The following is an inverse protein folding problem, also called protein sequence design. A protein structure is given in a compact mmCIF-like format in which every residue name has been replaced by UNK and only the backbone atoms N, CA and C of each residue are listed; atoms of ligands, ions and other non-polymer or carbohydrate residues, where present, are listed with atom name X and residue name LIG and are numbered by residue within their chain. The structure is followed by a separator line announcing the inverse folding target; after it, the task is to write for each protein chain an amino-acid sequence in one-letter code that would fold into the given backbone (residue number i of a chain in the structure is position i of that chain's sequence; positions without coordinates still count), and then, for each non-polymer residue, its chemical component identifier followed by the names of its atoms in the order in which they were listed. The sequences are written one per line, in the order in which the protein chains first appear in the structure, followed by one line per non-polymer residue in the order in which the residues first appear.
data_IF_995383851669
#
_entry.id   IF_995383851669
#
_cell.length_a   1.000
_cell.length_b   1.000
_cell.length_c   1.000
_cell.angle_alpha   90.00
_cell.angle_beta   90.00
_cell.angle_gamma   90.00
#
_symmetry.space_group_name_H-M   'P 1'
#
loop_
_entity.id
_entity.type
_entity.pdbx_description
1 polymer ?
#
# COMPACT_ATOMS: atom_id res chain seq x y z
N UNK A 1 29.80 1.51 49.31
CA UNK A 1 29.88 0.38 47.70
C UNK A 1 29.72 1.90 46.58
N UNK A 2 30.49 1.85 46.04
CA UNK A 2 30.96 3.31 45.45
C UNK A 2 30.22 3.33 44.15
N UNK A 3 28.91 4.36 44.32
CA UNK A 3 27.96 4.38 43.32
C UNK A 3 28.64 5.18 42.14
N UNK A 4 29.70 4.86 41.07
CA UNK A 4 29.72 5.51 40.02
C UNK A 4 29.37 6.22 38.91
N UNK A 5 28.87 7.34 39.02
CA UNK A 5 28.10 7.91 37.80
C UNK A 5 28.24 7.52 37.15
N UNK A 6 27.72 6.84 36.35
CA UNK A 6 27.93 6.43 34.59
C UNK A 6 26.93 7.26 33.91
N UNK A 7 27.04 7.83 32.71
CA UNK A 7 26.15 8.47 31.91
C UNK A 7 26.52 7.42 30.66
N UNK A 8 25.40 7.05 29.85
CA UNK A 8 25.48 7.09 28.14
C UNK A 8 25.58 8.07 27.27
N UNK A 9 26.21 8.44 26.25
CA UNK A 9 26.30 8.90 25.61
C UNK A 9 26.06 8.26 24.22
N UNK A 10 25.46 8.95 23.34
CA UNK A 10 24.91 8.22 21.72
C UNK A 10 25.51 9.09 20.98
N UNK A 11 25.68 8.54 19.78
CA UNK A 11 26.67 9.72 19.01
C UNK A 11 25.75 9.32 17.73
N UNK A 12 25.51 9.98 16.95
CA UNK A 12 25.13 9.78 15.47
C UNK A 12 26.16 10.66 14.58
N UNK A 13 26.93 9.96 13.46
CA UNK A 13 28.20 10.04 12.46
C UNK A 13 29.41 10.77 13.21
N UNK A 14 29.45 10.13 14.34
CA UNK A 14 30.72 10.43 14.94
C UNK A 14 30.47 11.76 16.19
N UNK A 15 29.39 12.43 15.95
CA UNK A 15 28.43 13.59 16.63
C UNK A 15 27.86 12.96 17.88
N UNK A 16 27.89 13.44 19.03
CA UNK A 16 27.46 13.49 20.25
C UNK A 16 25.90 13.92 19.97
N UNK A 17 24.71 13.29 20.41
CA UNK A 17 23.42 13.72 20.03
C UNK A 17 22.71 13.58 21.60
N UNK A 18 23.07 13.01 22.51
CA UNK A 18 22.37 12.30 23.56
C UNK A 18 23.29 12.07 24.82
N UNK A 19 23.36 12.45 26.13
CA UNK A 19 23.57 12.01 27.31
C UNK A 19 22.58 11.66 28.04
N UNK A 20 22.41 10.42 28.51
CA UNK A 20 21.07 9.82 29.60
C UNK A 20 22.16 9.53 31.14
N UNK A 21 21.60 9.84 31.79
CA UNK A 21 22.32 9.18 33.58
C UNK A 21 22.23 7.53 33.50
N UNK A 22 22.61 6.58 34.09
CA UNK A 22 22.95 5.57 34.46
C UNK A 22 22.09 5.28 35.17
N UNK A 23 20.88 5.79 35.46
CA UNK A 23 19.75 5.41 36.77
C UNK A 23 19.29 4.33 36.90
N UNK A 24 19.33 2.91 35.26
CA UNK A 24 18.77 2.16 34.54
C UNK A 24 19.88 1.09 33.91
N UNK A 25 19.43 -0.46 34.20
CA UNK A 25 20.00 -1.43 33.40
C UNK A 25 19.84 -1.36 31.46
N UNK A 26 18.45 -0.50 31.32
CA UNK A 26 18.19 -0.33 30.05
C UNK A 26 18.11 0.74 29.70
N UNK A 27 18.49 1.60 28.86
CA UNK A 27 18.15 3.12 28.06
C UNK A 27 16.50 2.57 27.02
N UNK A 28 16.10 3.10 26.26
CA UNK A 28 15.33 3.55 25.33
C UNK A 28 15.09 4.96 25.16
N UNK A 29 15.88 5.01 23.72
CA UNK A 29 15.96 6.40 22.90
C UNK A 29 14.83 6.36 22.10
N UNK A 30 13.91 7.03 22.61
CA UNK A 30 12.39 7.19 21.20
C UNK A 30 13.17 8.14 20.80
N UNK A 31 13.26 8.82 19.23
CA UNK A 31 13.44 9.85 18.79
C UNK A 31 12.48 9.83 18.10
N UNK A 32 11.82 11.55 18.89
CA UNK A 32 10.58 11.93 19.16
C UNK A 32 10.05 12.81 17.65
N UNK A 33 10.72 12.15 16.16
CA UNK A 33 10.59 13.06 14.99
C UNK A 33 11.06 11.81 13.77
N UNK A 34 9.84 11.72 13.61
CA UNK A 34 9.61 10.48 12.32
C UNK A 34 9.79 10.96 11.31
N UNK A 35 10.60 10.09 9.99
CA UNK A 35 10.85 10.22 8.94
C UNK A 35 11.54 11.31 8.03
N UNK A 36 12.34 12.32 8.68
CA UNK A 36 12.99 13.45 8.18
C UNK A 36 14.48 12.17 7.16
N UNK A 37 14.87 12.25 6.15
CA UNK A 37 16.21 11.64 5.49
C UNK A 37 17.57 12.17 6.42
N UNK A 38 17.20 13.30 7.39
CA UNK A 38 18.16 13.25 7.99
C UNK A 38 18.70 12.93 9.20
N UNK A 39 17.69 12.16 9.77
CA UNK A 39 17.22 10.40 10.85
C UNK A 39 18.43 9.19 10.42
N UNK A 40 18.68 9.38 8.90
CA UNK A 40 19.87 8.20 8.56
C UNK A 40 21.70 8.50 8.81
N UNK A 41 21.60 7.48 9.83
CA UNK A 41 23.67 8.00 9.70
C UNK A 41 24.01 6.36 10.53
N UNK A 42 25.55 6.42 11.18
CA UNK A 42 25.89 5.88 11.75
C UNK A 42 26.07 5.89 13.24
N UNK A 43 25.06 5.20 14.18
CA UNK A 43 24.68 5.13 15.25
C UNK A 43 25.34 4.69 16.33
N UNK A 44 26.05 5.11 17.13
CA UNK A 44 27.25 4.13 18.45
C UNK A 44 26.90 4.83 19.79
N UNK A 45 27.27 4.13 20.71
CA UNK A 45 27.38 4.83 22.23
C UNK A 45 28.51 4.35 22.80
N UNK A 46 28.71 5.28 23.47
CA UNK A 46 29.97 5.23 24.81
C UNK A 46 29.50 5.38 26.35
N UNK A 47 30.42 5.21 26.99
CA UNK A 47 29.90 5.12 28.21
C UNK A 47 30.77 5.89 29.22
N UNK A 48 30.34 7.06 29.91
CA UNK A 48 31.41 7.51 30.42
C UNK A 48 31.28 7.51 31.50
N UNK A 49 32.21 7.11 32.93
CA UNK A 49 32.73 6.74 34.30
C UNK A 49 32.93 8.32 34.99
N UNK A 50 32.35 8.36 36.33
CA UNK A 50 33.13 9.31 36.79
C UNK A 50 33.79 8.65 38.34
N UNK A 51 34.96 8.37 38.43
CA UNK A 51 36.03 7.69 39.28
C UNK A 51 36.01 8.21 40.74
N UNK A 52 36.52 7.88 41.64
CA UNK A 52 36.82 8.24 43.03
C UNK A 52 37.29 9.79 43.08
N UNK A 53 38.28 10.35 42.19
CA UNK A 53 38.49 11.70 41.83
C UNK A 53 38.19 12.79 41.62
N UNK A 54 36.40 12.01 41.19
CA UNK A 54 36.14 12.92 40.55
C UNK A 54 36.21 13.05 39.12
N UNK A 55 37.42 12.50 38.13
CA UNK A 55 37.74 12.25 36.90
C UNK A 55 36.67 11.82 35.88
N UNK A 56 36.50 12.11 35.32
CA UNK A 56 35.33 11.83 33.75
C UNK A 56 36.21 10.79 32.77
N UNK A 57 36.01 9.14 32.81
CA UNK A 57 36.79 8.58 32.11
C UNK A 57 35.79 8.23 31.14
N UNK A 58 36.09 8.09 29.82
CA UNK A 58 35.15 7.54 28.53
C UNK A 58 35.92 6.26 28.12
N UNK A 59 34.61 5.04 27.51
CA UNK A 59 34.85 4.31 27.24
C UNK A 59 35.54 4.09 26.01
N UNK A 60 35.49 3.40 25.39
CA UNK A 60 35.32 2.91 23.78
C UNK A 60 34.45 2.90 23.17
N UNK A 61 33.79 3.46 21.82
CA UNK A 61 32.43 3.41 21.42
C UNK A 61 31.91 1.73 21.13
N UNK A 62 31.02 1.47 21.40
CA UNK A 62 30.50 0.54 20.79
C UNK A 62 30.57 0.28 19.26
N UNK A 63 30.32 -0.52 18.55
CA UNK A 63 29.64 -1.08 17.22
C UNK A 63 28.86 -0.26 16.71
N UNK A 64 29.29 0.41 15.70
CA UNK A 64 28.16 1.35 14.31
C UNK A 64 27.07 0.44 14.02
N UNK A 65 26.46 1.17 14.00
CA UNK A 65 25.13 0.71 13.43
C UNK A 65 24.37 1.89 12.12
N UNK A 66 24.39 1.40 11.44
CA UNK A 66 23.97 2.62 10.56
C UNK A 66 22.34 2.22 10.43
N UNK A 67 21.39 2.75 10.84
CA UNK A 67 19.89 3.04 11.12
C UNK A 67 19.82 3.98 9.77
N UNK A 68 18.18 3.75 9.21
CA UNK A 68 17.99 4.94 8.20
C UNK A 68 16.31 4.27 7.91
N UNK A 69 15.47 5.45 8.26
CA UNK A 69 13.85 5.54 8.02
C UNK A 69 13.65 5.13 6.62
N UNK A 70 12.48 4.53 6.47
CA UNK A 70 12.24 3.57 5.18
C UNK A 70 11.20 5.10 4.69
N UNK A 71 11.88 5.61 3.76
CA UNK A 71 10.87 6.63 2.64
C UNK A 71 9.51 6.00 2.76
N UNK A 72 8.47 7.07 3.00
CA UNK A 72 6.97 6.67 2.82
C UNK A 72 6.70 6.35 1.24
N UNK A 73 7.31 5.93 0.32
CA UNK A 73 6.91 5.27 -1.06
C UNK A 73 5.54 5.12 -0.64
N UNK A 74 4.74 3.97 0.17
CA UNK A 74 3.60 3.67 -0.08
C UNK A 74 2.57 4.84 -0.15
N UNK A 75 2.88 6.26 0.69
CA UNK A 75 2.26 7.39 0.90
C UNK A 75 1.73 8.25 -0.54
N UNK A 76 2.57 8.05 -1.12
CA UNK A 76 2.90 8.82 -2.40
C UNK A 76 2.42 7.73 -3.53
N UNK A 77 2.06 6.83 -3.71
CA UNK A 77 2.14 6.06 -4.33
C UNK A 77 0.34 5.83 -4.14
N UNK A 78 -0.63 5.87 -3.04
CA UNK A 78 -2.06 6.43 -3.01
C UNK A 78 -2.43 7.39 -2.94
N UNK A 79 -1.60 8.44 -2.62
CA UNK A 79 -1.99 10.08 -3.56
C UNK A 79 -1.95 9.86 -4.55
N UNK A 80 -1.00 9.51 -5.50
CA UNK A 80 -0.99 9.63 -7.20
C UNK A 80 -2.41 8.43 -8.04
N UNK A 81 -2.36 7.39 -7.02
CA UNK A 81 -3.60 6.51 -7.34
C UNK A 81 -4.87 7.15 -7.24
N UNK A 82 -5.42 7.63 -6.16
CA UNK A 82 -6.53 8.83 -5.55
C UNK A 82 -6.50 9.78 -6.63
N UNK A 83 -5.55 10.96 -7.12
CA UNK A 83 -5.14 11.75 -7.97
C UNK A 83 -5.74 11.38 -9.44
N UNK A 84 -4.99 10.23 -9.96
CA UNK A 84 -5.77 9.79 -11.58
C UNK A 84 -6.92 9.20 -11.50
N UNK A 85 -7.26 9.01 -10.02
CA UNK A 85 -9.15 8.19 -10.43
C UNK A 85 -9.72 9.32 -10.08
N UNK A 86 -9.36 10.55 -9.62
CA UNK A 86 -10.42 11.50 -9.75
C UNK A 86 -10.41 12.40 -10.85
N UNK A 87 -9.56 12.22 -11.36
CA UNK A 87 -8.81 12.97 -12.73
C UNK A 87 -9.72 12.31 -14.16
N UNK A 88 -9.44 10.60 -13.82
CA UNK A 88 -10.29 10.00 -14.73
C UNK A 88 -12.00 10.02 -14.52
N UNK A 89 -12.30 10.48 -13.51
CA UNK A 89 -13.59 10.52 -13.14
C UNK A 89 -14.34 11.98 -13.76
N UNK A 90 -13.72 12.89 -13.17
CA UNK A 90 -13.48 14.39 -14.11
C UNK A 90 -13.48 14.49 -15.84
N UNK A 91 -12.85 13.85 -15.95
CA UNK A 91 -12.29 13.55 -17.52
C UNK A 91 -13.88 12.35 -18.50
N UNK A 92 -14.26 11.82 -17.35
CA UNK A 92 -15.67 11.02 -17.70
C UNK A 92 -16.77 12.19 -18.39
N UNK A 93 -16.50 12.34 -17.32
CA UNK A 93 -18.22 13.12 -17.01
C UNK A 93 -18.84 14.11 -18.73
N UNK A 94 -17.68 14.80 -19.46
CA UNK A 94 -18.13 15.33 -20.52
C UNK A 94 -18.71 14.59 -21.58
N UNK A 95 -16.99 13.36 -21.75
CA UNK A 95 -17.38 12.21 -22.12
C UNK A 95 -18.87 11.30 -22.76
N UNK A 96 -19.25 11.12 -21.38
CA UNK A 96 -20.67 10.81 -21.05
C UNK A 96 -21.63 11.67 -21.48
N UNK A 97 -21.51 12.97 -21.22
CA UNK A 97 -22.55 13.90 -22.05
C UNK A 97 -22.69 13.53 -23.15
N UNK A 98 -21.35 14.09 -24.12
CA UNK A 98 -21.02 14.11 -25.72
C UNK A 98 -22.36 12.52 -25.95
N UNK A 99 -21.76 11.27 -25.57
CA UNK A 99 -22.38 10.29 -26.17
C UNK A 99 -23.89 10.13 -25.74
N UNK A 100 -24.63 11.02 -24.81
CA UNK A 100 -25.92 10.47 -24.59
C UNK A 100 -26.51 11.66 -25.79
N UNK A 101 -25.83 13.33 -25.46
CA UNK A 101 -26.26 14.09 -26.72
C UNK A 101 -26.30 13.16 -28.28
N UNK A 102 -25.47 12.42 -28.62
CA UNK A 102 -25.24 12.10 -29.72
C UNK A 102 -26.42 10.64 -30.26
N UNK A 103 -26.95 10.12 -29.24
CA UNK A 103 -27.59 9.29 -29.14
C UNK A 103 -29.20 9.65 -29.30
N UNK A 104 -29.34 11.00 -28.54
CA UNK A 104 -30.77 11.60 -28.93
C UNK A 104 -31.08 11.96 -30.03
N UNK A 105 -30.25 12.54 -30.85
CA UNK A 105 -30.21 12.54 -32.28
C UNK A 105 -30.32 11.85 -33.41
N UNK A 106 -29.98 10.46 -32.75
CA UNK A 106 -29.66 9.22 -33.71
C UNK A 106 -30.73 8.31 -33.55
N UNK A 107 -32.22 8.47 -33.04
CA UNK A 107 -33.39 7.81 -33.18
C UNK A 107 -33.82 7.41 -34.34
N UNK A 108 -33.94 6.24 -35.11
CA UNK A 108 -34.42 6.34 -36.65
C UNK A 108 -36.09 6.18 -36.02
N UNK A 109 -36.85 6.52 -36.88
CA UNK A 109 -38.13 6.67 -36.93
C UNK A 109 -38.66 5.32 -37.47
N UNK A 110 -38.51 4.28 -36.47
CA UNK A 110 -39.60 2.60 -36.31
C UNK A 110 -40.70 2.79 -37.01
N UNK A 111 -41.42 3.70 -37.71
CA UNK A 111 -42.59 3.33 -37.90
C UNK A 111 -42.95 3.65 -39.85
N UNK A 112 -43.10 2.86 -40.03
CA UNK A 112 -43.78 2.32 -41.46
C UNK A 112 -43.88 0.41 -42.09
N UNK A 113 -44.43 0.27 -41.68
CA UNK A 113 -44.52 -1.16 -42.50
C UNK A 113 -45.78 -2.06 -42.58
N UNK A 114 -46.71 -1.06 -42.95
CA UNK A 114 -47.78 -1.31 -43.50
C UNK A 114 -48.45 -2.38 -44.66
N UNK A 115 -48.10 -3.45 -45.09
CA UNK A 115 -49.53 -3.60 -46.00
C UNK A 115 -49.81 -5.40 -45.84
N UNK A 116 -50.74 -5.97 -45.66
CA UNK A 116 -51.49 -7.14 -45.60
C UNK A 116 -51.44 -8.34 -46.86
N UNK A 117 -51.34 -9.41 -46.38
CA UNK A 117 -52.39 -10.49 -46.82
C UNK A 117 -51.62 -11.13 -48.40
N UNK A 118 -51.26 -12.28 -48.30
CA UNK A 118 -51.81 -13.29 -49.24
C UNK A 118 -51.91 -14.88 -48.56
N UNK A 119 -52.89 -15.84 -49.15
CA UNK A 119 -53.25 -16.82 -48.14
C UNK A 119 -52.85 -17.99 -48.61
N UNK A 120 -52.60 -19.28 -48.23
CA UNK A 120 -53.10 -20.85 -47.78
C UNK A 120 -52.49 -21.50 -46.73
N UNK A 121 -53.29 -22.19 -46.10
CA UNK A 121 -53.47 -23.38 -46.18
C UNK A 121 -52.86 -24.48 -46.59
N UNK A 122 -52.46 -25.35 -45.20
CA UNK A 122 -51.91 -26.96 -45.41
C UNK A 122 -51.84 -26.76 -43.47
N UNK A 123 -52.09 -28.68 -43.55
CA UNK A 123 -52.34 -29.09 -42.36
C UNK A 123 -51.10 -29.76 -41.53
N UNK A 124 -51.47 -30.01 -40.26
CA UNK A 124 -50.26 -30.96 -39.45
C UNK A 124 -50.23 -31.89 -39.16
N UNK A 125 -49.72 -32.97 -38.34
CA UNK A 125 -48.38 -32.79 -37.52
C UNK A 125 -47.23 -34.06 -38.82
N UNK A 126 -46.21 -34.29 -38.03
CA UNK A 126 -45.45 -35.09 -36.59
C UNK A 126 -44.24 -35.00 -37.01
N UNK A 127 -43.27 -35.28 -36.29
CA UNK A 127 -43.56 -36.17 -34.91
C UNK A 127 -42.07 -36.02 -34.21
N UNK A 128 -42.23 -36.18 -32.88
CA UNK A 128 -41.87 -37.35 -31.63
C UNK A 128 -40.34 -37.85 -32.14
N UNK A 129 -39.55 -37.76 -31.51
CA UNK A 129 -37.91 -38.34 -31.43
C UNK A 129 -36.67 -37.99 -30.12
N UNK A 130 -37.27 -39.50 -29.84
CA UNK A 130 -37.00 -39.49 -27.92
C UNK A 130 -35.72 -40.30 -28.16
N UNK A 131 -34.23 -39.45 -27.80
CA UNK A 131 -32.92 -39.63 -27.96
C UNK A 131 -32.37 -39.87 -25.85
N UNK A 132 -32.50 -41.14 -25.42
CA UNK A 132 -31.92 -41.14 -24.20
C UNK A 132 -30.31 -41.75 -23.84
N UNK A 133 -29.63 -41.57 -22.51
CA UNK A 133 -28.70 -41.93 -22.46
C UNK A 133 -27.44 -42.10 -22.55
N UNK A 134 -26.45 -41.97 -21.93
CA UNK A 134 -25.95 -42.69 -20.35
C UNK A 134 -25.09 -41.53 -20.03
N UNK A 135 -24.18 -41.58 -18.59
CA UNK A 135 -23.31 -41.55 -18.03
C UNK A 135 -22.13 -42.45 -17.97
N UNK A 136 -21.18 -41.81 -17.77
CA UNK A 136 -19.67 -42.75 -17.32
C UNK A 136 -18.87 -41.39 -16.80
N UNK A 137 -17.93 -40.94 -15.86
CA UNK A 137 -17.34 -41.78 -15.21
C UNK A 137 -16.09 -42.56 -15.17
N UNK A 138 -14.58 -42.15 -14.43
CA UNK A 138 -14.23 -41.29 -12.62
C UNK A 138 -13.19 -40.84 -13.39
N UNK A 139 -12.46 -39.77 -12.61
CA UNK A 139 -12.04 -40.27 -11.21
C UNK A 139 -10.76 -41.33 -11.10
N UNK A 140 -9.36 -40.84 -11.28
CA UNK A 140 -8.31 -41.42 -11.39
C UNK A 140 -7.16 -41.03 -11.26
N UNK A 141 -6.56 -40.12 -10.15
CA UNK A 141 -5.60 -39.36 -9.47
C UNK A 141 -5.08 -40.89 -8.28
N UNK A 142 -3.56 -41.30 -7.82
CA UNK A 142 -2.68 -39.96 -8.22
C UNK A 142 -1.43 -40.35 -8.52
#
# INVERSE_FOLDING_TARGET
MDTSATRVIFCKDGKEILMLPKDRNKFIVESAQPESPESAGEYSCRYQHKDNRNQEKTSLPSARRYLSAPAPAVLLWVWILRSTLVLLLLMSAPIFTCIMEKRAIAQPDTEQQEKPAENGRGEPPYAEGNGREKEAGGSGDP
#
